data_IF_561997097310
#
_entry.id   IF_561997097310
#
_cell.length_a   1.000
_cell.length_b   1.000
_cell.length_c   1.000
_cell.angle_alpha   90.00
_cell.angle_beta   90.00
_cell.angle_gamma   90.00
#
_symmetry.space_group_name_H-M   'P 1'
#
loop_
_entity.id
_entity.type
_entity.pdbx_description
1 polymer ?
#
# COMPACT_ATOMS: atom_id res chain seq x y z
N UNK A 1 -11.39 -16.46 6.26
CA UNK A 1 -12.38 -17.14 7.30
C UNK A 1 -12.06 -18.32 7.81
N UNK A 2 -11.37 -19.00 8.84
CA UNK A 2 -11.18 -20.42 8.82
C UNK A 2 -11.55 -20.51 10.72
N UNK A 3 -11.96 -22.00 10.76
CA UNK A 3 -12.12 -22.31 12.37
C UNK A 3 -11.53 -23.77 12.16
N UNK A 4 -10.61 -23.87 13.18
CA UNK A 4 -10.02 -25.20 13.42
C UNK A 4 -10.96 -25.59 14.40
N UNK A 5 -10.79 -26.73 14.04
CA UNK A 5 -12.30 -28.01 15.41
C UNK A 5 -11.15 -29.14 16.12
N UNK A 6 -9.69 -28.23 16.56
CA UNK A 6 -8.52 -29.18 17.39
C UNK A 6 -7.80 -28.55 18.08
N UNK A 7 -8.01 -26.96 18.06
CA UNK A 7 -7.12 -26.51 19.13
C UNK A 7 -7.92 -26.07 20.19
N UNK A 8 -7.60 -27.39 21.55
CA UNK A 8 -7.44 -26.67 22.86
C UNK A 8 -6.68 -25.51 22.84
N UNK A 9 -6.41 -24.74 24.10
CA UNK A 9 -5.77 -23.39 24.42
C UNK A 9 -4.80 -23.67 24.60
N UNK A 10 -3.57 -22.35 24.51
CA UNK A 10 -2.63 -22.31 25.09
C UNK A 10 -1.44 -22.58 23.99
N UNK A 11 -0.48 -21.52 23.12
CA UNK A 11 0.59 -21.79 22.89
C UNK A 11 1.55 -20.21 23.68
N UNK A 12 1.91 -21.10 24.87
CA UNK A 12 3.08 -19.87 25.27
C UNK A 12 4.13 -20.17 24.65
N UNK A 13 5.01 -19.02 23.95
CA UNK A 13 5.97 -18.80 23.46
C UNK A 13 7.01 -18.52 24.36
N UNK A 14 7.42 -19.64 25.27
CA UNK A 14 8.54 -19.83 26.26
C UNK A 14 9.53 -21.47 25.34
N UNK A 15 10.56 -21.31 24.77
CA UNK A 15 12.20 -21.52 24.92
C UNK A 15 12.66 -21.52 23.48
N UNK A 16 13.77 -20.44 23.57
CA UNK A 16 15.16 -20.97 22.78
C UNK A 16 15.70 -22.17 23.12
N UNK A 17 16.36 -23.14 21.58
CA UNK A 17 17.30 -23.79 22.08
C UNK A 17 18.09 -23.65 20.70
N UNK A 18 19.41 -22.83 20.66
CA UNK A 18 20.57 -23.17 19.93
C UNK A 18 20.73 -24.55 19.49
N UNK A 19 21.10 -24.52 18.01
CA UNK A 19 22.39 -25.72 17.45
C UNK A 19 23.51 -25.14 17.36
N UNK A 20 24.61 -25.91 17.36
CA UNK A 20 26.02 -25.37 17.15
C UNK A 20 26.46 -25.80 15.96
N UNK A 21 27.67 -25.27 15.86
CA UNK A 21 28.36 -25.26 14.18
C UNK A 21 29.90 -25.63 14.09
N UNK A 22 29.98 -26.62 13.23
CA UNK A 22 31.08 -26.73 12.74
C UNK A 22 31.00 -26.83 11.15
N UNK A 23 31.67 -26.07 10.11
CA UNK A 23 33.65 -26.45 9.87
C UNK A 23 33.15 -27.92 8.98
N UNK A 24 33.86 -27.83 7.83
CA UNK A 24 34.38 -27.13 6.96
C UNK A 24 34.98 -28.21 5.44
N UNK A 25 34.66 -27.63 4.30
CA UNK A 25 35.86 -28.00 3.24
C UNK A 25 37.19 -27.83 3.28
N UNK A 26 38.17 -29.27 2.80
CA UNK A 26 39.87 -29.07 2.64
C UNK A 26 40.10 -28.13 1.46
N UNK A 27 41.10 -27.94 1.44
CA UNK A 27 41.89 -27.27 0.17
C UNK A 27 42.62 -27.68 -0.63
N UNK A 28 43.45 -26.87 -1.69
CA UNK A 28 44.54 -26.98 -3.06
C UNK A 28 44.06 -26.53 -4.35
N UNK A 29 45.16 -26.36 -4.89
CA UNK A 29 46.57 -25.74 -5.17
C UNK A 29 46.88 -24.52 -6.29
N UNK A 30 47.79 -24.05 -5.39
CA UNK A 30 48.51 -22.59 -6.44
C UNK A 30 48.51 -22.03 -7.80
N UNK A 31 48.94 -20.79 -7.70
CA UNK A 31 49.98 -20.12 -8.73
C UNK A 31 50.25 -18.94 -8.85
N UNK A 32 51.95 -18.54 -8.42
CA UNK A 32 52.00 -17.09 -8.82
C UNK A 32 51.71 -15.81 -8.44
N UNK A 33 52.52 -14.86 -8.48
CA UNK A 33 53.03 -13.86 -7.95
C UNK A 33 54.01 -12.64 -8.51
N UNK A 34 53.77 -11.33 -8.73
CA UNK A 34 52.92 -10.42 -8.84
C UNK A 34 53.01 -9.19 -10.02
N UNK A 35 53.63 -7.96 -9.50
CA UNK A 35 54.35 -7.32 -8.61
C UNK A 35 53.64 -6.03 -7.63
N UNK A 36 53.99 -5.20 -7.50
CA UNK A 36 53.63 -3.32 -7.13
C UNK A 36 53.61 -2.74 -7.83
N UNK A 37 52.95 -1.27 -7.96
CA UNK A 37 53.00 -0.04 -8.72
C UNK A 37 52.35 0.85 -7.99
N UNK A 38 52.83 2.05 -7.89
CA UNK A 38 52.14 2.64 -7.00
C UNK A 38 52.68 4.58 -7.36
N UNK A 39 51.86 4.79 -8.01
CA UNK A 39 51.80 6.48 -8.20
C UNK A 39 50.32 7.07 -8.50
N UNK A 40 50.01 7.77 -7.69
CA UNK A 40 48.25 8.36 -7.52
C UNK A 40 48.35 9.72 -8.74
N UNK A 41 47.35 9.61 -9.78
CA UNK A 41 46.31 10.85 -10.04
C UNK A 41 45.57 10.79 -10.03
N UNK A 42 45.14 12.10 -10.17
CA UNK A 42 43.72 13.11 -10.20
C UNK A 42 44.26 14.31 -11.41
N UNK A 43 42.72 14.11 -12.18
CA UNK A 43 40.96 14.06 -12.17
C UNK A 43 41.01 13.46 -13.38
N UNK A 44 39.41 12.82 -13.37
CA UNK A 44 38.48 12.86 -14.46
C UNK A 44 37.11 13.06 -13.65
N UNK A 45 36.03 13.85 -14.46
CA UNK A 45 34.99 14.40 -14.04
C UNK A 45 33.75 13.48 -14.74
N UNK A 46 33.39 11.94 -13.48
CA UNK A 46 32.46 10.97 -13.94
C UNK A 46 31.00 11.42 -14.09
N UNK A 47 30.54 11.47 -15.34
CA UNK A 47 29.21 11.61 -15.30
C UNK A 47 28.60 10.43 -15.21
N UNK A 48 28.14 11.04 -13.52
CA UNK A 48 27.05 9.81 -13.35
C UNK A 48 25.37 10.08 -13.79
N UNK A 49 25.32 9.72 -15.11
CA UNK A 49 24.17 9.78 -15.71
C UNK A 49 23.71 8.12 -15.69
N UNK A 50 22.92 7.96 -14.66
CA UNK A 50 22.39 6.78 -14.25
C UNK A 50 21.33 6.28 -15.43
N UNK A 51 21.14 4.70 -15.43
CA UNK A 51 20.87 4.24 -16.63
C UNK A 51 18.81 5.06 -16.81
N UNK A 52 18.03 4.52 -17.12
CA UNK A 52 16.68 4.97 -17.27
C UNK A 52 15.94 3.85 -16.20
N UNK A 53 16.46 2.59 -16.42
CA UNK A 53 15.94 2.00 -15.33
C UNK A 53 16.53 2.07 -13.91
N UNK A 54 17.86 2.44 -13.80
CA UNK A 54 18.54 3.05 -11.92
C UNK A 54 17.67 4.05 -11.76
N UNK A 55 17.30 5.22 -12.85
CA UNK A 55 16.03 6.45 -12.09
C UNK A 55 15.03 5.70 -11.89
N UNK A 56 14.53 4.54 -12.58
CA UNK A 56 13.18 4.23 -12.67
C UNK A 56 12.87 3.59 -11.28
N UNK A 57 13.85 2.66 -10.60
CA UNK A 57 14.21 2.12 -9.51
C UNK A 57 14.26 2.76 -8.64
N UNK A 58 14.86 3.79 -8.39
CA UNK A 58 14.99 5.15 -7.44
C UNK A 58 14.40 6.13 -7.63
N UNK A 59 13.15 6.12 -8.45
CA UNK A 59 12.25 6.51 -8.43
C UNK A 59 10.66 5.81 -8.00
N UNK A 60 10.91 4.98 -7.88
CA UNK A 60 10.21 3.60 -6.83
C UNK A 60 10.18 4.41 -5.75
N UNK A 61 11.69 3.37 -5.40
CA UNK A 61 12.19 3.88 -3.60
C UNK A 61 11.55 5.16 -2.91
N UNK A 62 11.85 6.05 -3.93
CA UNK A 62 11.39 7.27 -3.44
C UNK A 62 10.19 7.86 -3.22
N UNK A 63 9.16 7.03 -4.09
CA UNK A 63 7.76 7.07 -3.96
C UNK A 63 6.63 5.96 -3.00
N UNK A 64 7.48 5.02 -2.39
CA UNK A 64 6.85 4.11 -1.32
C UNK A 64 7.38 4.31 0.01
N UNK A 65 8.45 5.42 0.22
CA UNK A 65 9.21 5.90 0.97
C UNK A 65 8.12 6.98 2.12
N UNK A 66 6.87 6.22 2.82
CA UNK A 66 5.98 6.86 3.86
C UNK A 66 6.55 6.91 5.32
N UNK A 67 6.41 8.22 5.24
CA UNK A 67 7.02 9.11 6.13
C UNK A 67 8.57 8.79 6.61
N UNK A 68 9.32 8.92 6.31
CA UNK A 68 10.24 9.20 7.04
C UNK A 68 10.64 10.60 7.51
N UNK A 69 10.92 10.86 8.96
CA UNK A 69 11.49 12.58 9.44
C UNK A 69 13.21 11.67 9.17
N UNK A 70 13.62 11.81 8.86
CA UNK A 70 15.46 11.19 8.52
C UNK A 70 15.94 12.19 9.86
N UNK A 71 16.33 11.32 10.67
CA UNK A 71 17.22 11.98 11.94
C UNK A 71 18.74 12.25 10.87
N UNK A 72 19.50 13.49 11.08
CA UNK A 72 20.54 13.60 10.26
C UNK A 72 21.90 13.06 11.46
N UNK A 73 22.88 12.82 10.64
CA UNK A 73 24.26 12.74 12.19
C UNK A 73 24.13 13.71 13.00
N UNK A 74 23.65 14.97 12.84
CA UNK A 74 23.62 15.30 13.99
C UNK A 74 22.24 15.27 15.19
N UNK A 75 22.03 14.50 15.08
CA UNK A 75 20.45 14.11 15.18
C UNK A 75 19.04 15.12 15.65
N UNK A 76 19.13 15.65 14.29
CA UNK A 76 18.09 16.93 13.77
C UNK A 76 16.99 15.94 13.12
N UNK A 77 16.10 15.69 13.17
CA UNK A 77 14.95 15.29 12.13
C UNK A 77 14.96 16.40 11.18
N UNK A 78 15.26 15.64 9.79
CA UNK A 78 15.12 16.74 8.52
C UNK A 78 14.17 16.07 7.81
N UNK A 79 12.80 16.65 6.78
CA UNK A 79 12.36 16.27 6.19
C UNK A 79 12.84 14.90 4.71
N UNK A 80 12.29 13.93 4.91
CA UNK A 80 13.25 12.80 3.75
C UNK A 80 12.59 13.22 2.47
N UNK A 81 12.05 14.50 2.11
CA UNK A 81 11.81 15.48 0.68
C UNK A 81 13.14 16.19 0.34
N UNK A 82 14.22 16.30 1.44
CA UNK A 82 15.39 17.12 1.50
C UNK A 82 16.23 15.88 0.82
N UNK A 83 16.24 14.47 0.99
CA UNK A 83 17.68 13.93 0.73
C UNK A 83 17.75 13.43 -0.96
N UNK A 84 18.85 13.58 -1.46
CA UNK A 84 19.69 13.77 -2.21
C UNK A 84 18.89 13.01 -3.44
N UNK A 85 18.47 11.49 -3.10
CA UNK A 85 17.72 10.77 -4.03
C UNK A 85 16.16 11.51 -4.20
N UNK A 86 15.83 11.49 -3.55
CA UNK A 86 14.15 12.65 -3.32
C UNK A 86 14.43 13.89 -4.48
N UNK A 87 15.55 14.87 -3.98
CA UNK A 87 15.97 16.02 -4.92
C UNK A 87 16.53 15.88 -6.50
N UNK A 88 16.95 14.29 -6.40
CA UNK A 88 16.92 13.95 -8.26
C UNK A 88 16.00 13.86 -8.71
N UNK A 89 14.91 13.41 -7.43
CA UNK A 89 13.49 12.38 -8.63
C UNK A 89 12.97 13.68 -8.75
N UNK A 90 12.90 14.79 -8.08
CA UNK A 90 11.40 15.86 -8.23
C UNK A 90 12.62 16.41 -9.13
N UNK A 91 13.37 16.71 -9.30
CA UNK A 91 14.54 17.82 -10.59
C UNK A 91 14.22 16.73 -11.56
N UNK A 92 14.16 15.57 -11.42
CA UNK A 92 14.27 14.63 -13.14
C UNK A 92 12.52 14.89 -13.52
N UNK A 93 11.81 14.65 -12.35
CA UNK A 93 10.03 14.77 -13.23
C UNK A 93 9.80 16.25 -13.65
N UNK A 94 10.71 17.56 -12.30
CA UNK A 94 10.15 18.63 -12.77
C UNK A 94 11.02 18.91 -14.46
N UNK A 95 11.92 18.40 -15.00
CA UNK A 95 12.15 18.38 -16.09
C UNK A 95 11.76 17.96 -17.34
N UNK A 96 10.97 16.21 -16.95
CA UNK A 96 9.64 16.29 -18.25
C UNK A 96 8.97 16.11 -18.11
N UNK A 97 7.99 17.03 -17.30
CA UNK A 97 6.46 17.45 -17.13
C UNK A 97 6.69 18.72 -17.61
N UNK A 98 6.09 19.36 -18.77
CA UNK A 98 6.66 20.68 -19.50
C UNK A 98 5.22 21.01 -20.42
N UNK A 99 4.17 20.38 -19.93
CA UNK A 99 2.66 20.14 -20.86
C UNK A 99 1.75 20.27 -19.54
N UNK A 100 0.84 21.33 -19.79
CA UNK A 100 -0.43 21.08 -18.61
C UNK A 100 -1.28 20.07 -18.16
N UNK A 101 -1.44 19.27 -17.40
CA UNK A 101 -2.13 18.40 -17.33
C UNK A 101 -1.42 17.38 -16.65
N UNK A 102 -2.34 16.07 -15.89
CA UNK A 102 -1.94 14.68 -15.46
C UNK A 102 -1.11 13.90 -16.19
N UNK A 103 -0.08 14.29 -16.36
CA UNK A 103 1.37 13.15 -17.40
C UNK A 103 1.61 11.98 -16.83
N UNK A 104 1.15 11.31 -17.38
CA UNK A 104 1.75 9.55 -16.58
C UNK A 104 3.42 9.66 -16.63
N UNK A 105 3.91 9.63 -15.18
CA UNK A 105 5.61 9.44 -15.05
C UNK A 105 6.44 8.19 -14.93
N UNK A 106 5.32 7.49 -14.09
CA UNK A 106 5.42 5.99 -14.21
C UNK A 106 4.57 4.97 -14.07
N UNK A 107 4.94 3.77 -14.59
CA UNK A 107 4.00 2.42 -14.31
C UNK A 107 4.98 0.93 -13.92
N UNK A 108 4.33 0.66 -13.34
CA UNK A 108 4.79 -0.78 -12.04
C UNK A 108 4.19 -2.05 -12.65
N UNK A 109 4.66 -2.86 -11.91
CA UNK A 109 3.72 -4.05 -11.35
C UNK A 109 2.61 -4.57 -12.86
N UNK A 110 3.24 -4.58 -13.63
CA UNK A 110 1.79 -4.62 -14.67
C UNK A 110 1.06 -3.66 -14.94
N UNK A 111 1.20 -2.50 -15.16
CA UNK A 111 0.45 -0.74 -14.61
C UNK A 111 -0.88 -1.57 -13.56
N UNK A 112 -0.55 -1.84 -12.89
CA UNK A 112 -1.41 -2.49 -11.23
C UNK A 112 -0.98 -1.13 -10.62
N UNK A 113 0.16 -0.11 -10.69
CA UNK A 113 0.54 0.76 -10.38
C UNK A 113 0.64 1.80 -11.28
N UNK A 114 0.07 3.28 -10.94
CA UNK A 114 0.46 3.94 -11.91
C UNK A 114 0.62 5.47 -11.76
N UNK A 115 1.13 6.39 -11.71
CA UNK A 115 1.77 7.63 -11.18
C UNK A 115 1.60 8.57 -12.40
N UNK A 116 0.69 9.79 -11.98
CA UNK A 116 0.64 10.56 -12.80
C UNK A 116 1.22 12.00 -12.33
N UNK A 117 1.62 13.14 -12.70
CA UNK A 117 2.12 14.39 -12.69
C UNK A 117 1.21 15.59 -13.17
N UNK A 118 0.68 16.56 -12.41
CA UNK A 118 0.92 17.68 -12.42
C UNK A 118 1.37 19.11 -12.10
N UNK A 119 1.93 19.28 -12.97
CA UNK A 119 3.68 20.30 -13.04
C UNK A 119 2.58 21.75 -12.71
N UNK A 120 2.62 22.72 -11.74
CA UNK A 120 2.13 24.06 -11.73
C UNK A 120 3.22 25.16 -12.90
N UNK A 121 2.97 24.85 -13.95
CA UNK A 121 3.46 25.49 -15.48
C UNK A 121 3.19 27.09 -15.48
N UNK A 122 1.68 27.31 -14.59
CA UNK A 122 1.36 28.72 -14.51
C UNK A 122 1.78 29.47 -13.22
N UNK A 123 2.61 28.80 -12.44
CA UNK A 123 3.19 29.40 -11.58
C UNK A 123 2.26 30.08 -10.52
N UNK A 124 1.22 29.39 -10.05
CA UNK A 124 0.05 29.94 -9.23
C UNK A 124 0.43 29.43 -8.15
N UNK A 125 0.60 31.06 -7.33
CA UNK A 125 0.87 30.75 -5.43
C UNK A 125 -0.26 30.37 -4.67
N UNK A 126 -1.10 30.83 -5.11
CA UNK A 126 -2.35 30.40 -3.99
C UNK A 126 -2.74 28.73 -4.40
N UNK A 127 -2.75 27.80 -3.45
CA UNK A 127 -3.74 26.64 -3.48
C UNK A 127 -4.27 26.10 -3.80
N UNK A 128 -5.68 27.34 -3.08
CA UNK A 128 -7.39 27.10 -3.63
C UNK A 128 -7.09 27.15 -4.87
N UNK A 129 -6.56 28.31 -5.97
CA UNK A 129 -6.24 28.83 -7.20
C UNK A 129 -5.47 27.43 -7.71
N UNK A 130 -4.33 26.73 -7.48
CA UNK A 130 -4.18 25.39 -7.73
C UNK A 130 -4.67 24.26 -8.08
N UNK A 131 -5.55 24.38 -7.04
CA UNK A 131 -6.37 23.07 -6.69
C UNK A 131 -7.29 22.99 -7.44
N UNK A 132 -8.26 24.56 -7.67
CA UNK A 132 -8.96 24.39 -8.63
C UNK A 132 -8.80 24.32 -10.25
N UNK A 133 -7.49 24.83 -10.32
CA UNK A 133 -7.38 24.76 -11.76
C UNK A 133 -6.92 23.29 -12.43
N UNK A 134 -6.80 22.26 -11.43
CA UNK A 134 -6.39 21.01 -11.89
C UNK A 134 -7.97 20.09 -11.19
N UNK A 135 -8.83 20.74 -10.62
CA UNK A 135 -9.91 19.71 -10.32
C UNK A 135 -10.33 18.59 -11.01
N UNK A 136 -10.92 19.33 -12.40
CA UNK A 136 -11.90 18.45 -12.98
C UNK A 136 -11.03 17.83 -13.57
N UNK A 137 -9.77 17.65 -13.93
CA UNK A 137 -8.95 16.88 -14.66
C UNK A 137 -8.97 15.58 -13.96
N UNK A 138 -8.96 16.30 -13.02
CA UNK A 138 -8.34 15.21 -11.50
C UNK A 138 -9.45 13.93 -11.77
N UNK A 139 -10.59 14.75 -11.07
CA UNK A 139 -11.95 14.27 -11.10
C UNK A 139 -12.41 13.56 -12.30
N UNK A 140 -11.88 13.93 -13.68
CA UNK A 140 -12.14 13.12 -14.60
C UNK A 140 -10.69 11.87 -15.34
N UNK A 141 -9.60 11.84 -14.87
CA UNK A 141 -8.81 10.99 -15.05
C UNK A 141 -9.30 9.67 -13.99
N UNK A 142 -9.98 10.12 -13.02
CA UNK A 142 -10.18 9.67 -12.23
C UNK A 142 -10.90 8.78 -12.50
N UNK A 143 -12.62 9.17 -13.07
CA UNK A 143 -13.49 8.47 -13.30
C UNK A 143 -12.87 7.52 -14.98
N UNK A 144 -11.90 7.56 -15.58
CA UNK A 144 -11.81 7.30 -16.51
C UNK A 144 -11.20 5.90 -15.93
N UNK A 145 -10.44 5.76 -15.03
CA UNK A 145 -9.40 4.65 -14.54
C UNK A 145 -10.66 4.04 -13.83
N UNK A 146 -11.57 4.42 -13.11
CA UNK A 146 -12.33 3.77 -12.18
C UNK A 146 -13.67 2.60 -12.70
N UNK A 147 -13.91 3.53 -14.22
CA UNK A 147 -14.85 3.34 -14.87
C UNK A 147 -14.49 1.35 -15.31
N UNK A 148 -13.27 1.23 -15.91
CA UNK A 148 -12.70 0.22 -16.12
C UNK A 148 -12.51 -1.12 -14.89
N UNK A 149 -12.31 -0.33 -13.93
CA UNK A 149 -12.13 -1.64 -12.27
C UNK A 149 -12.23 -0.33 -11.24
N UNK A 150 -12.45 -1.12 -9.96
CA UNK A 150 -12.16 -0.68 -9.40
C UNK A 150 -10.79 -0.14 -8.87
N UNK A 151 -10.05 1.15 -8.59
CA UNK A 151 -9.18 1.70 -7.90
C UNK A 151 -8.64 2.06 -6.41
N UNK A 152 -7.71 2.23 -6.02
CA UNK A 152 -7.22 3.34 -5.17
C UNK A 152 -6.31 4.25 -5.15
N UNK A 153 -6.71 5.31 -4.51
CA UNK A 153 -5.47 6.18 -5.40
C UNK A 153 -5.17 7.22 -3.82
N UNK A 154 -3.96 7.76 -4.12
CA UNK A 154 -3.52 9.02 -3.67
C UNK A 154 -3.08 10.25 -3.93
N UNK A 155 -3.25 11.26 -3.41
CA UNK A 155 -2.28 12.24 -3.85
C UNK A 155 -0.89 12.51 -2.90
N UNK A 156 0.15 13.47 -3.43
CA UNK A 156 1.24 14.12 -2.90
C UNK A 156 0.98 15.22 -3.47
N UNK A 157 1.30 16.38 -2.74
CA UNK A 157 1.12 18.27 -3.20
C UNK A 157 2.65 17.91 -2.76
N UNK A 158 3.58 18.48 -3.49
CA UNK A 158 4.78 18.93 -4.11
C UNK A 158 4.58 20.39 -3.77
N UNK A 159 5.64 21.39 -2.74
CA UNK A 159 5.68 22.96 -2.86
C UNK A 159 7.21 23.17 -2.06
N UNK A 160 7.78 24.50 -2.53
CA UNK A 160 9.43 24.62 -1.76
C UNK A 160 8.93 25.80 -1.50
N UNK A 161 9.54 26.17 0.18
CA UNK A 161 9.62 27.09 1.19
C UNK A 161 10.86 27.30 1.67
N UNK A 162 10.77 28.81 1.66
CA UNK A 162 12.24 29.50 2.07
C UNK A 162 11.92 30.27 3.54
N UNK A 163 13.25 30.71 3.79
CA UNK A 163 12.86 31.66 5.17
C UNK A 163 13.73 32.80 4.85
N UNK A 164 12.77 34.06 4.63
CA UNK A 164 12.69 35.26 4.23
C UNK A 164 13.88 36.00 3.91
N UNK A 165 14.71 36.37 3.32
CA UNK A 165 16.35 37.31 3.51
C UNK A 165 17.26 36.44 4.04
N UNK A 166 16.91 34.68 4.24
CA UNK A 166 18.26 34.19 4.20
C UNK A 166 18.15 32.97 3.21
N UNK A 167 19.82 33.23 3.19
CA UNK A 167 20.82 32.58 1.67
C UNK A 167 20.24 31.26 1.88
N UNK A 168 20.36 30.22 0.67
CA UNK A 168 20.28 28.89 0.98
C UNK A 168 19.06 28.10 1.98
N UNK A 169 18.07 28.65 2.45
CA UNK A 169 17.25 28.46 3.29
C UNK A 169 16.00 27.55 2.18
N UNK A 170 16.33 27.19 1.35
CA UNK A 170 14.71 26.83 0.47
C UNK A 170 14.98 24.75 0.87
N UNK A 171 13.93 24.71 1.23
CA UNK A 171 13.48 23.28 1.47
C UNK A 171 12.20 22.80 1.07
N UNK A 172 12.38 21.36 0.79
CA UNK A 172 11.57 21.27 -0.10
C UNK A 172 10.45 20.28 0.91
N UNK A 173 8.65 20.39 0.76
CA UNK A 173 7.96 20.24 1.19
C UNK A 173 6.83 19.03 0.60
N UNK A 174 5.96 18.39 1.42
CA UNK A 174 5.08 17.36 0.36
C UNK A 174 4.28 16.97 1.49
N UNK A 175 3.08 17.66 1.34
CA UNK A 175 1.66 16.95 2.05
C UNK A 175 0.89 16.18 1.25
N UNK A 176 0.10 14.89 2.00
CA UNK A 176 -0.08 13.83 1.37
C UNK A 176 -1.38 13.05 1.63
N UNK A 177 -2.16 12.36 1.03
CA UNK A 177 -3.83 11.75 1.36
C UNK A 177 -3.22 10.24 1.38
N UNK A 178 -4.46 9.57 2.37
CA UNK A 178 -4.09 8.17 2.44
C UNK A 178 -4.61 7.54 1.37
N UNK A 179 -4.42 6.25 1.34
CA UNK A 179 -5.14 5.58 -0.59
C UNK A 179 -6.32 5.43 -0.25
N UNK A 180 -7.28 6.24 -0.56
CA UNK A 180 -8.93 5.77 -0.72
C UNK A 180 -9.20 4.86 -2.14
N UNK A 181 -9.94 4.01 -1.77
CA UNK A 181 -10.80 3.31 -2.96
C UNK A 181 -11.45 4.42 -3.19
N UNK A 182 -11.91 4.00 -5.02
CA UNK A 182 -13.31 4.40 -5.57
C UNK A 182 -13.76 3.02 -6.74
N UNK A 183 -14.71 2.58 -6.50
CA UNK A 183 -15.62 1.38 -6.81
C UNK A 183 -16.53 1.52 -8.20
N UNK A 184 -16.81 2.98 -8.23
CA UNK A 184 -17.46 3.30 -9.63
C UNK A 184 -17.10 5.17 -9.50
N UNK A 185 -17.84 5.46 -10.77
CA UNK A 185 -17.59 7.27 -10.87
C UNK A 185 -18.76 8.20 -10.22
N UNK A 186 -19.32 7.27 -9.35
CA UNK A 186 -20.30 8.29 -8.14
C UNK A 186 -19.72 8.55 -6.84
N UNK A 187 -19.30 9.90 -6.53
CA UNK A 187 -18.71 10.27 -5.65
C UNK A 187 -17.10 10.30 -4.99
N UNK A 188 -16.61 10.10 -6.70
CA UNK A 188 -15.81 10.54 -7.15
C UNK A 188 -14.65 12.13 -6.66
N UNK A 189 -15.69 13.24 -7.38
CA UNK A 189 -15.91 14.19 -6.92
C UNK A 189 -15.93 14.83 -5.15
N UNK A 190 -16.22 14.32 -4.39
CA UNK A 190 -16.64 14.42 -2.94
C UNK A 190 -15.26 13.76 -2.49
N UNK A 191 -14.87 12.01 -2.66
CA UNK A 191 -13.92 11.89 -2.43
C UNK A 191 -12.71 12.56 -2.66
N UNK A 192 -12.85 13.44 -4.15
CA UNK A 192 -11.43 14.00 -4.07
C UNK A 192 -11.09 15.45 -3.87
N UNK A 193 -12.73 15.96 -3.28
CA UNK A 193 -12.72 17.23 -2.29
C UNK A 193 -12.36 17.06 -0.78
N UNK A 194 -12.47 15.64 -0.51
CA UNK A 194 -12.06 15.40 1.16
C UNK A 194 -10.51 14.93 1.36
N UNK A 195 -10.05 14.67 -0.10
CA UNK A 195 -8.27 14.65 -0.45
C UNK A 195 -7.65 16.06 -0.86
N UNK A 196 -8.41 17.25 -0.96
CA UNK A 196 -7.83 18.67 -1.07
C UNK A 196 -8.06 19.19 0.04
N UNK A 197 -9.01 19.17 1.09
CA UNK A 197 -9.44 19.46 2.17
C UNK A 197 -8.14 19.24 3.13
N UNK A 198 -8.04 17.48 2.87
CA UNK A 198 -7.26 17.09 3.82
C UNK A 198 -5.43 17.80 3.42
N UNK A 199 -4.63 17.86 1.95
CA UNK A 199 -3.75 18.66 1.68
C UNK A 199 -3.97 20.02 2.31
N UNK A 200 -5.23 20.46 1.99
CA UNK A 200 -4.59 22.35 2.39
C UNK A 200 -4.56 22.54 4.07
N UNK A 201 -5.58 21.18 4.87
CA UNK A 201 -5.23 21.31 6.51
C UNK A 201 -3.73 21.29 6.72
N UNK A 202 -2.93 20.21 6.17
CA UNK A 202 -1.56 19.78 6.40
C UNK A 202 -0.70 20.94 5.98
N UNK A 203 -0.91 21.48 4.79
CA UNK A 203 -0.40 23.10 4.93
C UNK A 203 -0.29 24.48 5.72
N UNK A 204 -1.55 24.46 6.38
CA UNK A 204 -2.30 25.25 7.26
C UNK A 204 -1.54 24.90 8.74
N UNK A 205 -1.24 23.29 8.75
CA UNK A 205 -0.83 22.85 9.89
C UNK A 205 0.77 23.01 9.96
N UNK A 206 1.39 23.05 8.82
CA UNK A 206 2.62 23.28 8.63
C UNK A 206 2.84 24.97 8.60
N UNK A 207 2.39 25.60 8.26
CA UNK A 207 2.87 27.43 8.14
C UNK A 207 2.43 27.68 9.38
N UNK A 208 1.11 27.48 10.51
CA UNK A 208 1.09 27.95 11.89
C UNK A 208 1.83 27.32 12.62
N UNK A 209 2.84 26.54 12.46
CA UNK A 209 3.93 26.22 13.62
C UNK A 209 5.33 27.38 13.60
N UNK A 210 4.86 28.41 13.23
CA UNK A 210 5.87 29.50 13.45
C UNK A 210 8.03 29.71 13.38
N UNK A 211 7.82 28.61 12.27
CA UNK A 211 9.42 27.89 11.84
C UNK A 211 10.12 28.91 11.06
N UNK A 212 9.41 30.50 10.56
CA UNK A 212 10.38 31.60 9.64
C UNK A 212 9.68 30.80 8.52
N UNK A 213 9.54 29.77 7.94
CA UNK A 213 9.30 28.98 6.57
C UNK A 213 8.32 30.18 5.83
N UNK A 214 8.32 30.39 4.63
CA UNK A 214 7.15 30.93 3.72
C UNK A 214 7.01 30.20 2.40
N UNK A 215 5.80 29.97 2.00
CA UNK A 215 5.89 29.31 0.30
C UNK A 215 6.83 30.08 -0.61
N UNK A 216 7.64 29.44 -0.98
CA UNK A 216 8.29 29.88 -2.41
C UNK A 216 7.66 29.88 -3.50
N UNK A 217 7.10 28.39 -3.82
CA UNK A 217 6.02 28.50 -4.69
C UNK A 217 5.96 26.47 -4.54
N UNK A 218 5.02 26.43 -5.32
CA UNK A 218 4.09 25.33 -5.58
C UNK A 218 4.74 24.66 -6.86
N UNK A 219 5.13 23.37 -6.60
CA UNK A 219 5.96 22.58 -7.89
C UNK A 219 4.96 21.88 -8.55
N UNK A 220 3.87 21.65 -8.12
CA UNK A 220 2.60 20.42 -8.52
C UNK A 220 2.20 19.03 -7.65
N UNK A 221 1.51 18.76 -8.15
CA UNK A 221 0.95 17.30 -7.20
C UNK A 221 1.31 15.95 -7.95
N UNK A 222 1.62 14.89 -7.62
CA UNK A 222 1.58 13.41 -7.56
C UNK A 222 0.17 12.92 -6.97
N UNK A 223 -0.09 12.24 -8.33
CA UNK A 223 -1.74 11.13 -8.66
C UNK A 223 -1.03 9.70 -8.20
N UNK A 224 -0.93 8.87 -7.37
CA UNK A 224 -1.05 7.62 -7.46
C UNK A 224 -2.31 6.87 -7.74
N UNK A 225 -2.51 6.03 -8.81
CA UNK A 225 -3.80 4.88 -8.92
C UNK A 225 -2.87 3.71 -9.04
N UNK A 226 -3.73 2.46 -7.87
CA UNK A 226 -3.88 1.39 -7.78
C UNK A 226 -4.60 0.84 -8.53
N UNK A 227 -4.60 -0.29 -8.84
CA UNK A 227 -5.90 -0.81 -9.98
C UNK A 227 -6.00 -2.10 -8.34
N UNK A 228 -7.37 -2.06 -7.80
CA UNK A 228 -7.60 -2.73 -6.62
C UNK A 228 -8.68 -3.35 -7.02
N UNK A 229 -8.58 -5.06 -6.71
CA UNK A 229 -9.56 -6.08 -6.46
C UNK A 229 -9.89 -5.65 -4.88
N UNK A 230 -11.11 -5.27 -4.81
CA UNK A 230 -12.10 -5.51 -3.63
C UNK A 230 -12.11 -6.57 -3.24
N UNK A 231 -12.03 -6.68 -1.62
CA UNK A 231 -12.12 -7.82 -0.82
C UNK A 231 -13.34 -8.73 -0.04
N UNK A 232 -14.00 -8.98 -1.43
CA UNK A 232 -15.24 -9.05 -1.72
C UNK A 232 -15.70 -10.82 -1.16
N UNK A 233 -16.65 -11.05 -0.96
CA UNK A 233 -17.30 -12.36 -0.47
C UNK A 233 -17.93 -13.14 -2.06
N UNK A 234 -18.03 -14.17 -1.99
CA UNK A 234 -18.64 -14.65 -3.20
C UNK A 234 -19.08 -15.80 -3.18
N UNK A 235 -19.64 -16.65 -4.35
CA UNK A 235 -19.69 -18.13 -4.57
C UNK A 235 -18.50 -18.75 -3.72
N UNK A 236 -19.15 -20.10 -4.04
CA UNK A 236 -17.76 -21.23 -3.75
C UNK A 236 -16.56 -20.65 -4.52
N UNK A 237 -15.62 -20.60 -3.89
CA UNK A 237 -14.01 -20.39 -3.83
C UNK A 237 -13.32 -22.16 -3.40
N UNK A 238 -12.89 -22.75 -4.70
CA UNK A 238 -11.81 -23.60 -4.01
C UNK A 238 -10.43 -23.42 -3.07
N UNK A 239 -10.24 -24.43 -2.10
CA UNK A 239 -8.99 -24.29 -0.88
C UNK A 239 -7.79 -24.64 -1.92
N UNK A 240 -6.97 -24.25 -2.06
CA UNK A 240 -5.41 -24.36 -2.08
C UNK A 240 -5.22 -25.87 -1.57
N UNK A 241 -4.86 -26.93 -2.07
CA UNK A 241 -4.71 -28.50 -1.84
C UNK A 241 -4.10 -28.19 -0.54
N UNK A 242 -3.36 -27.42 -0.17
CA UNK A 242 -2.20 -27.61 1.44
C UNK A 242 -2.88 -27.48 2.55
N UNK A 243 -3.93 -26.65 2.39
CA UNK A 243 -5.42 -26.56 3.29
C UNK A 243 -6.36 -27.52 3.07
N UNK A 244 -6.80 -27.80 1.97
CA UNK A 244 -7.74 -28.66 1.50
C UNK A 244 -7.29 -30.56 1.82
N UNK A 245 -6.29 -30.82 2.11
CA UNK A 245 -5.56 -32.10 2.28
C UNK A 245 -5.85 -32.26 3.68
N UNK A 246 -5.43 -30.55 4.58
CA UNK A 246 -5.30 -30.93 6.11
C UNK A 246 -6.64 -31.31 6.74
N UNK A 247 -7.73 -30.81 5.79
CA UNK A 247 -9.18 -31.63 6.23
C UNK A 247 -9.58 -30.92 7.69
N UNK A 248 -8.90 -29.41 7.84
CA UNK A 248 -8.99 -28.74 9.16
C UNK A 248 -9.46 -27.38 9.30
N UNK A 249 -10.58 -27.01 7.94
CA UNK A 249 -11.07 -26.41 7.44
C UNK A 249 -12.16 -26.62 6.83
N UNK A 250 -13.40 -25.82 7.65
CA UNK A 250 -15.12 -26.39 6.60
C UNK A 250 -14.92 -25.10 5.35
N UNK A 251 -14.68 -25.47 3.86
CA UNK A 251 -15.29 -24.49 3.16
C UNK A 251 -16.69 -24.73 2.38
N UNK A 252 -18.18 -24.51 2.29
CA UNK A 252 -19.35 -24.16 2.23
C UNK A 252 -19.35 -24.16 0.89
N UNK A 253 -19.91 -25.30 -0.14
CA UNK A 253 -20.11 -25.03 -1.33
C UNK A 253 -21.50 -24.29 -1.96
N UNK A 254 -21.46 -23.13 -1.68
CA UNK A 254 -22.56 -22.04 -2.19
C UNK A 254 -22.14 -21.64 -3.67
N UNK A 255 -23.75 -22.21 -4.38
CA UNK A 255 -23.71 -21.50 -5.61
C UNK A 255 -23.92 -19.76 -5.72
N UNK A 256 -24.64 -19.35 -4.73
CA UNK A 256 -24.80 -17.73 -4.51
C UNK A 256 -24.06 -17.12 -4.00
N UNK A 257 -24.62 -15.60 -3.85
CA UNK A 257 -22.99 -14.80 -3.28
C UNK A 257 -23.33 -14.16 -1.52
N UNK A 258 -23.28 -15.26 -0.63
CA UNK A 258 -23.68 -15.43 0.54
C UNK A 258 -22.32 -16.24 1.44
N UNK A 259 -21.31 -16.42 0.79
CA UNK A 259 -20.56 -17.06 1.41
C UNK A 259 -19.73 -16.75 3.05
N UNK A 260 -20.15 -15.43 3.10
CA UNK A 260 -19.79 -15.13 4.00
C UNK A 260 -20.94 -15.65 5.26
N UNK A 261 -22.07 -15.21 5.03
CA UNK A 261 -23.54 -16.55 6.03
C UNK A 261 -23.00 -17.90 6.02
N UNK A 262 -22.62 -18.60 5.08
CA UNK A 262 -22.28 -19.82 5.30
C UNK A 262 -21.21 -20.02 5.65
N UNK A 263 -20.10 -19.24 5.77
CA UNK A 263 -18.52 -19.60 7.02
C UNK A 263 -19.35 -19.26 8.02
N UNK A 264 -20.45 -18.44 8.53
CA UNK A 264 -20.72 -18.32 10.16
C UNK A 264 -21.16 -19.21 10.38
N UNK A 265 -22.39 -20.05 9.61
CA UNK A 265 -23.03 -21.12 10.25
C UNK A 265 -22.69 -22.06 10.13
N UNK A 266 -21.18 -22.59 9.64
CA UNK A 266 -20.23 -23.50 9.51
C UNK A 266 -19.83 -24.15 11.20
N UNK A 267 -20.42 -22.84 12.38
CA UNK A 267 -19.89 -23.09 13.40
C UNK A 267 -20.99 -24.22 14.03
N UNK A 268 -21.95 -24.45 13.50
CA UNK A 268 -23.20 -25.25 14.14
C UNK A 268 -23.31 -26.37 13.60
N UNK A 269 -23.02 -26.91 12.32
CA UNK A 269 -22.69 -27.57 11.06
C UNK A 269 -22.22 -28.98 11.94
N UNK A 270 -22.52 -29.87 12.11
CA UNK A 270 -22.06 -31.42 12.66
C UNK A 270 -21.84 -32.46 11.71
N UNK A 271 -21.53 -33.58 11.80
CA UNK A 271 -21.38 -35.08 10.89
C UNK A 271 -20.33 -34.81 9.92
N UNK A 272 -20.98 -35.92 9.22
CA UNK A 272 -20.06 -35.68 7.56
C UNK A 272 -20.31 -34.65 6.48
N UNK A 273 -19.82 -34.41 5.52
CA UNK A 273 -20.16 -33.72 4.78
C UNK A 273 -20.56 -32.49 4.94
N UNK A 274 -19.69 -31.81 6.00
CA UNK A 274 -19.76 -30.15 6.53
C UNK A 274 -19.73 -29.19 5.01
N UNK A 275 -18.68 -29.58 4.15
CA UNK A 275 -19.32 -28.47 2.76
C UNK A 275 -20.61 -28.44 1.97
N UNK A 276 -21.15 -29.06 2.60
CA UNK A 276 -22.70 -28.99 1.93
C UNK A 276 -23.68 -28.09 2.55
N UNK A 277 -24.31 -26.95 1.49
CA UNK A 277 -25.30 -26.08 2.19
C UNK A 277 -26.18 -26.09 2.51
N UNK A 278 -26.84 -27.65 1.90
CA UNK A 278 -28.23 -27.98 2.14
C UNK A 278 -28.49 -28.27 3.98
N UNK A 279 -26.97 -28.63 4.39
CA UNK A 279 -26.49 -29.13 6.21
C UNK A 279 -26.86 -27.46 6.74
N UNK A 280 -27.04 -26.60 6.25
CA UNK A 280 -27.06 -25.36 7.07
C UNK A 280 -28.08 -24.87 7.08
N UNK A 281 -29.22 -24.80 6.13
CA UNK A 281 -30.47 -24.05 6.09
C UNK A 281 -31.41 -24.27 7.32
N UNK A 282 -31.65 -25.53 7.67
CA UNK A 282 -31.46 -25.14 9.58
C UNK A 282 -31.14 -24.61 10.65
N UNK A 283 -30.21 -23.62 10.12
CA UNK A 283 -29.34 -22.96 10.85
C UNK A 283 -29.12 -21.16 11.02
N UNK A 284 -30.58 -20.74 9.65
CA UNK A 284 -29.79 -19.52 9.25
C UNK A 284 -30.87 -18.68 10.27
N UNK A 285 -31.36 -18.83 11.09
CA UNK A 285 -32.16 -18.23 12.14
C UNK A 285 -31.57 -18.14 13.46
N UNK A 286 -30.46 -18.50 13.43
CA UNK A 286 -29.11 -18.65 14.35
C UNK A 286 -28.27 -16.85 14.51
N UNK A 287 -28.37 -16.50 13.45
CA UNK A 287 -27.88 -15.38 13.54
C UNK A 287 -28.49 -14.18 12.71
N UNK A 288 -28.84 -12.93 13.35
CA UNK A 288 -29.36 -11.93 12.40
C UNK A 288 -28.18 -11.20 11.10
N UNK A 289 -28.81 -11.53 9.91
CA UNK A 289 -28.18 -10.78 8.75
C UNK A 289 -28.53 -9.76 7.88
N UNK A 290 -29.54 -8.94 8.88
CA UNK A 290 -29.99 -7.72 8.67
C UNK A 290 -28.93 -6.48 7.96
N UNK A 291 -29.44 -5.82 7.28
CA UNK A 291 -28.63 -5.00 6.56
C UNK A 291 -27.39 -5.41 6.24
N UNK A 292 -26.76 -6.34 6.25
CA UNK A 292 -25.58 -6.59 5.21
C UNK A 292 -26.25 -7.07 3.45
N UNK A 293 -25.06 -6.12 2.77
CA UNK A 293 -25.10 -6.67 1.63
C UNK A 293 -24.64 -7.97 1.06
N UNK A 294 -25.08 -8.79 0.39
CA UNK A 294 -24.48 -10.03 0.07
C UNK A 294 -24.03 -9.41 -1.81
N UNK A 295 -22.41 -9.96 -2.33
CA UNK A 295 -21.54 -9.89 -1.17
C UNK A 295 -21.25 -9.55 0.04
N UNK A 296 -20.95 -9.94 1.00
CA UNK A 296 -20.59 -8.95 2.48
C UNK A 296 -19.52 -8.64 2.27
N UNK A 297 -19.01 -7.42 2.77
CA UNK A 297 -18.11 -6.44 2.33
C UNK A 297 -17.29 -6.21 3.60
N UNK A 298 -16.19 -6.59 3.74
CA UNK A 298 -15.21 -6.48 5.36
C UNK A 298 -15.44 -5.54 6.15
N UNK A 299 -15.63 -4.26 5.99
CA UNK A 299 -16.32 -3.35 6.71
C UNK A 299 -17.73 -3.81 7.72
N UNK A 300 -18.24 -4.64 7.05
CA UNK A 300 -20.39 -5.14 7.23
C UNK A 300 -19.83 -5.92 7.94
N UNK A 301 -18.81 -6.68 8.17
CA UNK A 301 -18.65 -7.58 9.58
C UNK A 301 -19.05 -6.95 10.75
N UNK A 302 -18.85 -5.62 11.08
CA UNK A 302 -19.06 -5.05 11.96
C UNK A 302 -20.52 -4.15 12.45
N UNK A 303 -20.70 -4.29 11.16
CA UNK A 303 -22.75 -4.20 11.39
C UNK A 303 -23.24 -5.99 11.62
N UNK A 304 -22.27 -6.68 11.00
CA UNK A 304 -22.93 -8.21 11.94
C UNK A 304 -22.49 -8.15 13.25
N UNK A 305 -21.68 -7.74 13.79
CA UNK A 305 -21.62 -8.03 15.44
C UNK A 305 -22.23 -7.21 16.33
N UNK A 306 -22.65 -6.03 15.08
CA UNK A 306 -23.19 -5.60 16.49
C UNK A 306 -24.71 -5.87 16.13
N UNK A 307 -25.33 -6.69 14.84
CA UNK A 307 -26.75 -7.20 15.19
C UNK A 307 -27.00 -8.85 16.09
N UNK A 308 -25.80 -9.07 16.11
CA UNK A 308 -25.19 -10.58 17.21
C UNK A 308 -24.64 -10.29 18.20
N UNK A 309 -25.33 -9.63 19.46
CA UNK A 309 -23.97 -9.08 20.55
C UNK A 309 -24.05 -10.74 20.94
N UNK A 310 -22.84 -10.42 21.60
CA UNK A 310 -21.42 -11.81 21.86
C UNK A 310 -20.98 -13.01 20.67
N UNK A 311 -21.42 -12.36 19.47
CA UNK A 311 -20.77 -12.74 18.39
C UNK A 311 -19.46 -12.04 17.71
N UNK A 312 -18.28 -12.23 17.92
CA UNK A 312 -17.03 -11.97 17.12
C UNK A 312 -16.84 -12.52 16.27
N UNK A 313 -15.96 -11.96 15.39
CA UNK A 313 -15.93 -12.73 13.78
C UNK A 313 -14.39 -12.20 13.22
N UNK A 314 -13.43 -12.84 13.57
CA UNK A 314 -11.87 -13.08 13.23
C UNK A 314 -11.88 -13.50 11.50
N UNK A 315 -11.00 -12.47 10.97
CA UNK A 315 -11.03 -12.49 9.65
C UNK A 315 -9.43 -12.35 8.70
N UNK A 316 -9.17 -13.52 8.15
CA UNK A 316 -7.89 -13.93 7.65
C UNK A 316 -7.79 -14.03 6.32
N UNK A 317 -7.15 -13.41 5.79
CA UNK A 317 -6.58 -13.13 4.29
C UNK A 317 -5.68 -14.77 4.03
N UNK A 318 -5.69 -15.36 2.96
CA UNK A 318 -4.55 -16.53 2.34
C UNK A 318 -4.28 -15.42 0.90
N UNK A 319 -2.90 -14.82 1.21
CA UNK A 319 -2.01 -14.59 0.19
C UNK A 319 -1.27 -15.67 -0.49
N UNK A 320 -0.93 -15.69 -1.59
CA UNK A 320 -0.71 -16.63 -3.02
C UNK A 320 1.10 -15.87 -3.82
N UNK A 321 1.88 -16.11 -3.00
CA UNK A 321 3.83 -15.81 -3.50
C UNK A 321 4.22 -16.85 -4.16
N UNK A 322 4.21 -16.22 -5.41
CA UNK A 322 5.60 -17.05 -6.39
C UNK A 322 7.07 -16.27 -6.11
N UNK A 323 7.70 -17.24 -5.53
CA UNK A 323 9.34 -16.72 -5.41
C UNK A 323 10.02 -18.03 -6.60
N UNK A 324 10.42 -17.30 -7.31
CA UNK A 324 11.48 -17.70 -8.38
C UNK A 324 12.80 -18.11 -7.48
N UNK A 325 13.48 -19.58 -7.14
CA UNK A 325 13.25 -20.45 -7.98
C UNK A 325 12.20 -21.78 -7.58
N UNK A 326 11.21 -21.36 -6.55
CA UNK A 326 10.48 -22.56 -5.54
C UNK A 326 8.94 -23.37 -7.08
N UNK A 327 9.28 -24.40 -7.05
CA UNK A 327 8.61 -24.83 -7.99
C UNK A 327 6.98 -24.83 -7.64
N UNK A 328 6.91 -24.61 -6.49
CA UNK A 328 5.29 -24.63 -5.56
C UNK A 328 5.01 -23.39 -4.96
N UNK A 329 4.41 -22.70 -5.10
CA UNK A 329 3.74 -21.51 -4.75
C UNK A 329 3.86 -21.39 -2.93
N UNK A 330 4.21 -21.03 -2.05
CA UNK A 330 3.85 -20.37 -1.03
C UNK A 330 2.70 -19.55 -0.86
N UNK A 331 1.93 -19.55 0.57
CA UNK A 331 0.95 -19.41 0.92
C UNK A 331 1.45 -18.38 2.65
N UNK A 332 0.45 -17.21 2.34
CA UNK A 332 0.91 -16.78 3.65
C UNK A 332 -0.56 -16.24 4.19
N UNK A 333 -0.68 -16.29 5.63
CA UNK A 333 -1.96 -15.98 5.92
C UNK A 333 -1.80 -14.71 7.17
N UNK A 334 -2.39 -13.55 6.18
CA UNK A 334 -2.15 -12.31 7.21
C UNK A 334 -3.95 -12.02 7.78
N UNK A 335 -3.83 -11.43 9.09
CA UNK A 335 -5.03 -11.10 9.62
C UNK A 335 -5.34 -9.95 8.59
N UNK A 336 -7.19 -9.34 8.57
CA UNK A 336 -7.85 -8.89 8.07
C UNK A 336 -8.74 -7.35 9.10
N UNK A 337 -8.86 -8.69 10.33
CA UNK A 337 -9.63 -8.23 11.63
C UNK A 337 -9.35 -9.41 12.58
N UNK A 338 -8.80 -9.07 13.48
CA UNK A 338 -8.74 -10.12 14.69
C UNK A 338 -9.56 -9.43 15.94
N UNK A 339 -10.42 -9.54 16.81
CA UNK A 339 -10.97 -9.25 18.07
C UNK A 339 -9.59 -9.52 18.93
N UNK A 340 -9.45 -8.25 20.17
CA UNK A 340 -8.67 -8.85 21.27
C UNK A 340 -9.48 -9.88 22.24
N UNK A 341 -10.18 -10.33 22.15
CA UNK A 341 -10.93 -11.19 22.97
C UNK A 341 -11.53 -12.08 22.07
N UNK A 342 -11.59 -13.69 22.24
CA UNK A 342 -12.24 -14.69 21.36
C UNK A 342 -13.44 -15.13 22.35
#
# INVERSE_FOLDING_TARGET
>A
MFKCDKCPSVFNVKRIINVPAHRQPTAREDIQIAPQITVPDIPAGGSNMLSDDDICMIAMDAYEMLDSYTTTDNGKRASSANTTSVIKAKKARLLLVQTSGFIEILSSANRKVVWYYAKNIKNIQNYIEFFNSIKSELVELLKSQASKHPIKFNLKLEATYNIPNVDNSTENRSFKTSAKPIFSETGVREIVEEGIIKLMAEHDEYSSKGSGYTLQCIDGILLGIYQYTPMSGSSYIPLPDFIERKKAVINPQNSDQQCFKWAILAKHVTGSNKQRIENYTTHEEKYNFSNLTFPTKLHQVNIFEKNNLNVTVNVYRLEKHFQPPQKFPKYEVFPLKVVDEE
#
